data_IF_483964665123
#
_entry.id   IF_483964665123
#
_cell.length_a   1.000
_cell.length_b   1.000
_cell.length_c   1.000
_cell.angle_alpha   90.00
_cell.angle_beta   90.00
_cell.angle_gamma   90.00
#
_symmetry.space_group_name_H-M   'P 1'
#
loop_
_entity.id
_entity.type
_entity.pdbx_description
1 polymer ?
#
# COMPACT_ATOMS: atom_id res chain seq x y z
N UNK A 1 26.26 1.44 -2.19
CA UNK A 1 26.31 2.88 -2.02
C UNK A 1 24.93 3.42 -1.64
N UNK A 2 24.89 4.27 -0.62
CA UNK A 2 23.64 4.86 -0.15
C UNK A 2 23.21 6.00 -1.07
N UNK A 3 23.08 5.70 -2.36
CA UNK A 3 22.68 6.69 -3.34
C UNK A 3 21.16 6.90 -3.31
N UNK A 4 20.74 8.15 -3.40
CA UNK A 4 19.33 8.48 -3.39
C UNK A 4 19.04 9.71 -4.25
N UNK A 5 17.94 9.65 -5.01
CA UNK A 5 17.55 10.75 -5.88
C UNK A 5 16.20 11.32 -5.48
N UNK A 6 16.19 12.54 -4.99
CA UNK A 6 14.96 13.20 -4.56
C UNK A 6 14.40 14.08 -5.67
N UNK A 7 13.26 13.65 -6.22
CA UNK A 7 12.62 14.40 -7.30
C UNK A 7 11.50 15.28 -6.76
N UNK A 8 11.68 16.59 -6.85
CA UNK A 8 10.68 17.54 -6.37
C UNK A 8 10.92 18.92 -6.97
N UNK A 9 9.89 19.47 -7.60
CA UNK A 9 9.98 20.79 -8.22
C UNK A 9 10.15 21.88 -7.15
N UNK A 10 10.29 21.46 -5.90
CA UNK A 10 10.46 22.39 -4.80
C UNK A 10 11.88 22.33 -4.24
N UNK A 11 12.77 23.14 -4.82
CA UNK A 11 14.16 23.17 -4.37
C UNK A 11 14.25 23.49 -2.89
N UNK A 12 13.21 24.13 -2.35
CA UNK A 12 13.18 24.50 -0.95
C UNK A 12 13.16 23.25 -0.07
N UNK A 13 12.36 22.27 -0.46
CA UNK A 13 12.25 21.02 0.29
C UNK A 13 13.47 20.14 0.07
N UNK A 14 13.73 19.80 -1.19
CA UNK A 14 14.87 18.96 -1.52
C UNK A 14 16.14 19.45 -0.85
N UNK A 15 16.26 20.76 -0.72
CA UNK A 15 17.43 21.36 -0.10
C UNK A 15 17.59 20.89 1.34
N UNK A 16 16.47 20.82 2.06
CA UNK A 16 16.47 20.39 3.45
C UNK A 16 16.68 18.88 3.55
N UNK A 17 15.82 18.13 2.86
CA UNK A 17 15.90 16.67 2.87
C UNK A 17 17.27 16.20 2.39
N UNK A 18 17.94 17.04 1.62
CA UNK A 18 19.27 16.71 1.10
C UNK A 18 20.33 16.89 2.17
N UNK A 19 20.08 17.80 3.11
CA UNK A 19 21.02 18.06 4.20
C UNK A 19 21.09 16.87 5.15
N UNK A 20 19.94 16.30 5.47
CA UNK A 20 19.88 15.16 6.38
C UNK A 20 20.36 13.89 5.69
N UNK A 21 20.08 13.78 4.39
CA UNK A 21 20.49 12.61 3.62
C UNK A 21 22.00 12.55 3.48
N UNK A 22 22.61 13.69 3.15
CA UNK A 22 24.07 13.76 2.98
C UNK A 22 24.77 13.62 4.33
N UNK A 23 24.05 13.93 5.40
CA UNK A 23 24.61 13.83 6.75
C UNK A 23 24.81 12.36 7.14
N UNK A 24 23.88 11.52 6.75
CA UNK A 24 23.95 10.10 7.07
C UNK A 24 24.93 9.38 6.14
N UNK A 25 25.60 10.16 5.29
CA UNK A 25 26.56 9.58 4.37
C UNK A 25 25.96 9.29 3.01
N UNK A 26 24.64 9.44 2.90
CA UNK A 26 23.93 9.19 1.66
C UNK A 26 24.22 10.27 0.64
N UNK A 27 23.79 10.05 -0.60
CA UNK A 27 24.00 11.02 -1.68
C UNK A 27 22.67 11.52 -2.21
N UNK A 28 22.13 12.59 -1.59
CA UNK A 28 20.87 13.19 -2.00
C UNK A 28 20.95 13.90 -3.34
N UNK A 29 19.88 13.82 -4.12
CA UNK A 29 19.85 14.46 -5.43
C UNK A 29 18.55 15.24 -5.63
N UNK A 30 18.55 16.16 -6.58
CA UNK A 30 17.37 16.98 -6.86
C UNK A 30 17.01 16.93 -8.33
N UNK A 31 15.71 16.95 -8.62
CA UNK A 31 15.23 16.90 -9.99
C UNK A 31 13.90 17.63 -10.13
N UNK A 32 13.86 18.63 -11.00
CA UNK A 32 12.65 19.40 -11.23
C UNK A 32 11.79 18.76 -12.31
N UNK A 33 12.36 17.79 -13.01
CA UNK A 33 11.64 17.08 -14.07
C UNK A 33 11.93 15.59 -14.05
N UNK A 34 10.91 14.78 -14.27
CA UNK A 34 11.07 13.34 -14.28
C UNK A 34 11.95 12.89 -15.44
N UNK A 35 11.58 13.31 -16.64
CA UNK A 35 12.33 12.95 -17.85
C UNK A 35 13.84 13.01 -17.57
N UNK A 36 14.27 14.03 -16.85
CA UNK A 36 15.67 14.21 -16.53
C UNK A 36 16.15 13.12 -15.58
N UNK A 37 15.30 12.76 -14.62
CA UNK A 37 15.64 11.72 -13.65
C UNK A 37 15.66 10.34 -14.31
N UNK A 38 14.98 10.22 -15.43
CA UNK A 38 14.92 8.96 -16.16
C UNK A 38 16.22 8.71 -16.92
N UNK A 39 16.74 9.76 -17.54
CA UNK A 39 17.98 9.66 -18.31
C UNK A 39 19.12 9.15 -17.44
N UNK A 40 19.29 9.77 -16.27
CA UNK A 40 20.34 9.37 -15.34
C UNK A 40 20.01 8.05 -14.66
N UNK A 41 18.72 7.85 -14.38
CA UNK A 41 18.27 6.61 -13.74
C UNK A 41 18.69 5.38 -14.53
N UNK A 42 18.79 5.55 -15.86
CA UNK A 42 19.19 4.45 -16.72
C UNK A 42 20.66 4.57 -17.12
N UNK A 43 21.30 5.64 -16.65
CA UNK A 43 22.72 5.87 -16.93
C UNK A 43 23.57 5.61 -15.71
N UNK A 44 22.94 5.19 -14.62
CA UNK A 44 23.65 4.90 -13.38
C UNK A 44 22.84 3.94 -12.50
N UNK A 45 23.48 3.42 -11.46
CA UNK A 45 22.83 2.50 -10.54
C UNK A 45 22.26 3.24 -9.33
N UNK A 46 20.96 3.13 -9.13
CA UNK A 46 20.29 3.79 -8.01
C UNK A 46 19.50 2.78 -7.17
N UNK A 47 19.92 2.60 -5.92
CA UNK A 47 19.26 1.66 -4.99
C UNK A 47 17.88 2.15 -4.56
N UNK A 48 17.81 3.37 -4.04
CA UNK A 48 16.56 3.95 -3.60
C UNK A 48 16.38 5.37 -4.12
N UNK A 49 15.19 5.67 -4.61
CA UNK A 49 14.90 7.00 -5.14
C UNK A 49 13.57 7.53 -4.60
N UNK A 50 13.52 8.84 -4.39
CA UNK A 50 12.31 9.48 -3.88
C UNK A 50 11.67 10.39 -4.93
N UNK A 51 10.40 10.14 -5.24
CA UNK A 51 9.69 10.93 -6.23
C UNK A 51 8.29 11.29 -5.73
N UNK A 52 8.06 12.57 -5.49
CA UNK A 52 6.77 13.05 -5.01
C UNK A 52 5.72 12.97 -6.12
N UNK A 53 4.46 13.16 -5.74
CA UNK A 53 3.36 13.11 -6.70
C UNK A 53 3.21 14.44 -7.43
N UNK A 54 3.23 15.52 -6.67
CA UNK A 54 3.09 16.86 -7.24
C UNK A 54 4.23 17.15 -8.21
N UNK A 55 4.12 16.64 -9.43
CA UNK A 55 5.14 16.85 -10.45
C UNK A 55 4.59 17.63 -11.63
N UNK A 56 5.43 18.50 -12.21
CA UNK A 56 5.04 19.32 -13.36
C UNK A 56 4.83 18.51 -14.63
N UNK A 57 5.81 17.66 -14.95
CA UNK A 57 5.75 16.82 -16.14
C UNK A 57 4.61 15.81 -16.01
N UNK A 58 4.59 15.07 -14.91
CA UNK A 58 3.55 14.08 -14.71
C UNK A 58 3.60 13.47 -13.32
N UNK A 59 2.46 13.00 -12.84
CA UNK A 59 2.38 12.40 -11.51
C UNK A 59 3.52 11.39 -11.30
N UNK A 60 3.79 11.07 -10.04
CA UNK A 60 4.85 10.13 -9.73
C UNK A 60 4.36 8.69 -9.70
N UNK A 61 3.12 8.51 -9.25
CA UNK A 61 2.54 7.17 -9.17
C UNK A 61 2.67 6.44 -10.50
N UNK A 62 2.35 7.13 -11.58
CA UNK A 62 2.43 6.53 -12.92
C UNK A 62 3.89 6.40 -13.37
N UNK A 63 4.74 7.27 -12.84
CA UNK A 63 6.16 7.25 -13.19
C UNK A 63 6.79 5.92 -12.81
N UNK A 64 6.30 5.32 -11.73
CA UNK A 64 6.82 4.04 -11.27
C UNK A 64 6.88 3.03 -12.41
N UNK A 65 5.80 2.94 -13.18
CA UNK A 65 5.73 2.02 -14.30
C UNK A 65 7.08 1.94 -15.02
N UNK A 66 7.66 3.09 -15.31
CA UNK A 66 8.95 3.15 -15.99
C UNK A 66 10.05 2.50 -15.15
N UNK A 67 10.09 2.87 -13.87
CA UNK A 67 11.09 2.32 -12.96
C UNK A 67 10.99 0.81 -12.87
N UNK A 68 9.80 0.31 -12.56
CA UNK A 68 9.57 -1.12 -12.45
C UNK A 68 9.86 -1.82 -13.77
N UNK A 69 10.01 -1.04 -14.83
CA UNK A 69 10.29 -1.58 -16.15
C UNK A 69 11.79 -1.70 -16.39
N UNK A 70 12.54 -0.69 -15.95
CA UNK A 70 13.98 -0.67 -16.12
C UNK A 70 14.68 -0.72 -14.76
N UNK A 71 14.00 -1.28 -13.77
CA UNK A 71 14.55 -1.38 -12.42
C UNK A 71 13.53 -1.97 -11.45
N UNK A 72 13.28 -3.28 -11.58
CA UNK A 72 12.33 -3.99 -10.72
C UNK A 72 12.81 -4.12 -9.29
N UNK A 73 14.10 -4.42 -9.12
CA UNK A 73 14.69 -4.56 -7.79
C UNK A 73 14.85 -3.20 -7.12
N UNK A 74 14.67 -2.13 -7.89
CA UNK A 74 14.79 -0.78 -7.37
C UNK A 74 13.59 -0.43 -6.49
N UNK A 75 13.83 0.47 -5.53
CA UNK A 75 12.77 0.90 -4.62
C UNK A 75 12.62 2.41 -4.62
N UNK A 76 11.40 2.88 -4.88
CA UNK A 76 11.11 4.31 -4.92
C UNK A 76 10.06 4.68 -3.89
N UNK A 77 10.19 5.88 -3.33
CA UNK A 77 9.23 6.37 -2.34
C UNK A 77 8.35 7.46 -2.90
N UNK A 78 7.03 7.31 -2.76
CA UNK A 78 6.09 8.28 -3.25
C UNK A 78 5.58 9.18 -2.13
N UNK A 79 5.72 10.49 -2.32
CA UNK A 79 5.27 11.46 -1.32
C UNK A 79 4.43 12.57 -1.96
N UNK A 80 3.40 12.99 -1.25
CA UNK A 80 2.51 14.05 -1.74
C UNK A 80 1.88 14.82 -0.59
N UNK A 81 1.70 16.12 -0.79
CA UNK A 81 1.10 16.95 0.25
C UNK A 81 -0.41 16.98 0.16
N UNK A 82 -0.94 16.64 -1.01
CA UNK A 82 -2.38 16.64 -1.22
C UNK A 82 -3.06 15.64 -0.29
N UNK A 83 -2.34 14.56 0.05
CA UNK A 83 -2.89 13.55 0.93
C UNK A 83 -4.05 12.80 0.30
N UNK A 84 -4.08 11.49 0.49
CA UNK A 84 -5.14 10.66 -0.07
C UNK A 84 -4.85 9.18 0.17
N UNK A 85 -5.76 8.51 0.87
CA UNK A 85 -5.61 7.09 1.16
C UNK A 85 -5.74 6.25 -0.10
N UNK A 86 -6.73 6.58 -0.92
CA UNK A 86 -6.96 5.86 -2.17
C UNK A 86 -5.71 5.87 -3.04
N UNK A 87 -5.23 7.07 -3.36
CA UNK A 87 -4.04 7.22 -4.18
C UNK A 87 -2.82 6.59 -3.53
N UNK A 88 -2.82 6.55 -2.20
CA UNK A 88 -1.72 5.98 -1.45
C UNK A 88 -1.59 4.48 -1.72
N UNK A 89 -2.71 3.77 -1.58
CA UNK A 89 -2.73 2.33 -1.81
C UNK A 89 -2.17 1.98 -3.19
N UNK A 90 -2.85 2.45 -4.22
CA UNK A 90 -2.43 2.19 -5.60
C UNK A 90 -0.98 2.63 -5.81
N UNK A 91 -0.52 3.56 -4.98
CA UNK A 91 0.85 4.07 -5.07
C UNK A 91 1.82 3.15 -4.35
N UNK A 92 1.28 2.27 -3.51
CA UNK A 92 2.11 1.33 -2.75
C UNK A 92 2.33 0.04 -3.53
N UNK A 93 1.31 -0.39 -4.25
CA UNK A 93 1.39 -1.61 -5.05
C UNK A 93 2.11 -1.35 -6.37
N UNK A 94 2.25 -0.08 -6.72
CA UNK A 94 2.91 0.30 -7.96
C UNK A 94 4.43 0.15 -7.83
N UNK A 95 5.03 0.96 -6.94
CA UNK A 95 6.46 0.90 -6.74
C UNK A 95 6.92 1.77 -5.59
N UNK A 96 5.99 2.12 -4.70
CA UNK A 96 6.30 2.95 -3.55
C UNK A 96 6.48 2.12 -2.29
N UNK A 97 7.68 2.15 -1.72
CA UNK A 97 7.98 1.39 -0.52
C UNK A 97 7.25 1.98 0.69
N UNK A 98 7.07 3.30 0.68
CA UNK A 98 6.40 3.98 1.77
C UNK A 98 5.73 5.26 1.29
N UNK A 99 4.61 5.61 1.91
CA UNK A 99 3.87 6.82 1.54
C UNK A 99 3.90 7.84 2.67
N UNK A 100 4.57 8.96 2.43
CA UNK A 100 4.68 10.02 3.43
C UNK A 100 4.20 11.35 2.86
N UNK A 101 3.33 12.03 3.61
CA UNK A 101 2.81 13.32 3.18
C UNK A 101 3.93 14.30 2.90
N UNK A 102 3.56 15.51 2.51
CA UNK A 102 4.54 16.55 2.21
C UNK A 102 5.47 16.78 3.40
N UNK A 103 4.90 17.27 4.52
CA UNK A 103 5.65 17.53 5.74
C UNK A 103 6.14 16.26 6.42
N UNK A 104 7.43 16.21 6.72
CA UNK A 104 8.02 15.04 7.37
C UNK A 104 9.24 15.44 8.20
N UNK A 105 9.53 14.65 9.23
CA UNK A 105 10.67 14.92 10.10
C UNK A 105 11.79 13.92 9.85
N UNK A 106 13.02 14.36 10.10
CA UNK A 106 14.19 13.50 9.90
C UNK A 106 13.99 12.14 10.56
N UNK A 107 13.20 12.12 11.63
CA UNK A 107 12.93 10.88 12.36
C UNK A 107 12.24 9.86 11.45
N UNK A 108 11.18 10.29 10.78
CA UNK A 108 10.44 9.41 9.89
C UNK A 108 11.09 9.36 8.51
N UNK A 109 11.77 10.44 8.15
CA UNK A 109 12.45 10.52 6.85
C UNK A 109 13.64 9.57 6.81
N UNK A 110 14.47 9.61 7.84
CA UNK A 110 15.65 8.75 7.91
C UNK A 110 15.25 7.29 8.04
N UNK A 111 14.20 7.03 8.81
CA UNK A 111 13.71 5.67 9.00
C UNK A 111 13.28 5.05 7.68
N UNK A 112 12.79 5.88 6.76
CA UNK A 112 12.35 5.41 5.46
C UNK A 112 13.51 4.89 4.64
N UNK A 113 14.58 5.69 4.56
CA UNK A 113 15.76 5.30 3.80
C UNK A 113 16.41 4.05 4.39
N UNK A 114 16.80 4.12 5.65
CA UNK A 114 17.42 2.99 6.32
C UNK A 114 16.69 1.69 5.99
N UNK A 115 15.36 1.74 6.04
CA UNK A 115 14.54 0.56 5.74
C UNK A 115 14.47 0.32 4.24
N UNK A 116 14.55 1.40 3.47
CA UNK A 116 14.49 1.30 2.01
C UNK A 116 15.51 0.30 1.48
N UNK A 117 16.73 0.38 2.01
CA UNK A 117 17.80 -0.52 1.58
C UNK A 117 17.60 -1.92 2.17
N UNK A 118 17.65 -2.01 3.49
CA UNK A 118 17.48 -3.28 4.19
C UNK A 118 16.39 -4.12 3.51
N UNK A 119 15.26 -3.48 3.20
CA UNK A 119 14.14 -4.16 2.56
C UNK A 119 14.54 -4.66 1.18
N UNK A 120 15.06 -3.75 0.35
CA UNK A 120 15.48 -4.10 -0.99
C UNK A 120 16.36 -5.34 -1.00
N UNK A 121 17.20 -5.47 0.03
CA UNK A 121 18.09 -6.62 0.15
C UNK A 121 17.30 -7.92 0.25
N UNK B 1 -16.21 -19.40 -4.63
CA UNK B 1 -17.64 -19.20 -4.84
C UNK B 1 -18.05 -17.81 -4.37
N UNK B 2 -17.32 -16.79 -4.81
CA UNK B 2 -17.62 -15.41 -4.44
C UNK B 2 -17.86 -15.30 -2.94
N UNK B 3 -17.17 -16.13 -2.16
CA UNK B 3 -17.32 -16.11 -0.71
C UNK B 3 -16.54 -14.95 -0.09
N UNK B 4 -17.15 -14.30 0.89
CA UNK B 4 -16.51 -13.18 1.56
C UNK B 4 -16.91 -13.11 3.03
N UNK B 5 -15.95 -12.84 3.89
CA UNK B 5 -16.19 -12.75 5.33
C UNK B 5 -15.84 -11.37 5.86
N UNK B 6 -16.86 -10.63 6.30
CA UNK B 6 -16.66 -9.30 6.83
C UNK B 6 -16.53 -9.32 8.35
N UNK B 7 -15.32 -9.04 8.84
CA UNK B 7 -15.06 -9.03 10.27
C UNK B 7 -15.16 -7.63 10.84
N UNK B 8 -16.18 -7.40 11.67
CA UNK B 8 -16.40 -6.10 12.29
C UNK B 8 -17.31 -6.22 13.51
N UNK B 9 -16.83 -5.72 14.65
CA UNK B 9 -17.61 -5.77 15.89
C UNK B 9 -18.84 -4.88 15.79
N UNK B 10 -19.08 -4.32 14.61
CA UNK B 10 -20.22 -3.46 14.39
C UNK B 10 -21.25 -4.12 13.48
N UNK B 11 -22.16 -4.89 14.09
CA UNK B 11 -23.19 -5.59 13.34
C UNK B 11 -24.00 -4.61 12.49
N UNK B 12 -24.00 -3.34 12.91
CA UNK B 12 -24.74 -2.31 12.18
C UNK B 12 -24.16 -2.10 10.78
N UNK B 13 -22.84 -2.10 10.70
CA UNK B 13 -22.16 -1.92 9.43
C UNK B 13 -22.21 -3.18 8.58
N UNK B 14 -21.70 -4.28 9.14
CA UNK B 14 -21.68 -5.56 8.44
C UNK B 14 -23.06 -5.87 7.85
N UNK B 15 -24.10 -5.48 8.56
CA UNK B 15 -25.47 -5.72 8.11
C UNK B 15 -25.73 -5.05 6.76
N UNK B 16 -25.24 -3.82 6.62
CA UNK B 16 -25.41 -3.07 5.38
C UNK B 16 -24.51 -3.61 4.28
N UNK B 17 -23.21 -3.68 4.57
CA UNK B 17 -22.24 -4.17 3.60
C UNK B 17 -22.59 -5.58 3.15
N UNK B 18 -23.33 -6.30 3.99
CA UNK B 18 -23.73 -7.67 3.68
C UNK B 18 -24.87 -7.68 2.68
N UNK B 19 -25.69 -6.63 2.71
CA UNK B 19 -26.82 -6.52 1.80
C UNK B 19 -26.36 -6.32 0.36
N UNK B 20 -25.35 -5.47 0.18
CA UNK B 20 -24.81 -5.20 -1.15
C UNK B 20 -23.98 -6.36 -1.66
N UNK B 21 -23.29 -7.04 -0.74
CA UNK B 21 -22.46 -8.19 -1.09
C UNK B 21 -23.31 -9.35 -1.57
N UNK B 22 -24.38 -9.64 -0.84
CA UNK B 22 -25.28 -10.73 -1.20
C UNK B 22 -26.04 -10.42 -2.48
N UNK B 23 -26.17 -9.13 -2.78
CA UNK B 23 -26.89 -8.70 -3.98
C UNK B 23 -26.09 -9.05 -5.24
N UNK B 24 -24.77 -8.90 -5.16
CA UNK B 24 -23.91 -9.20 -6.29
C UNK B 24 -23.72 -10.71 -6.45
N UNK B 25 -24.39 -11.47 -5.59
CA UNK B 25 -24.29 -12.91 -5.66
C UNK B 25 -23.26 -13.46 -4.69
N UNK B 26 -22.50 -12.58 -4.06
CA UNK B 26 -21.48 -12.98 -3.11
C UNK B 26 -22.11 -13.47 -1.80
N UNK B 27 -21.28 -14.04 -0.93
CA UNK B 27 -21.75 -14.54 0.35
C UNK B 27 -21.09 -13.79 1.51
N UNK B 28 -21.71 -12.68 1.93
CA UNK B 28 -21.19 -11.85 3.02
C UNK B 28 -21.31 -12.55 4.38
N UNK B 29 -20.33 -12.31 5.24
CA UNK B 29 -20.33 -12.91 6.57
C UNK B 29 -19.98 -11.87 7.64
N UNK B 30 -20.31 -12.19 8.89
CA UNK B 30 -20.03 -11.29 9.99
C UNK B 30 -19.27 -12.00 11.11
N UNK B 31 -18.37 -11.28 11.77
CA UNK B 31 -17.58 -11.84 12.85
C UNK B 31 -17.19 -10.76 13.86
N UNK B 32 -17.58 -10.97 15.12
CA UNK B 32 -17.27 -10.02 16.18
C UNK B 32 -15.92 -10.34 16.82
N UNK B 33 -15.37 -11.49 16.48
CA UNK B 33 -14.08 -11.91 17.01
C UNK B 33 -13.22 -12.57 15.95
N UNK B 34 -11.93 -12.25 15.95
CA UNK B 34 -11.00 -12.82 14.97
C UNK B 34 -10.85 -14.32 15.17
N UNK B 35 -10.52 -14.72 16.39
CA UNK B 35 -10.34 -16.14 16.71
C UNK B 35 -11.42 -16.98 16.04
N UNK B 36 -12.65 -16.48 16.05
CA UNK B 36 -13.77 -17.19 15.44
C UNK B 36 -13.61 -17.26 13.92
N UNK B 37 -13.15 -16.16 13.34
CA UNK B 37 -12.95 -16.09 11.89
C UNK B 37 -11.77 -16.96 11.46
N UNK B 38 -10.88 -17.25 12.40
CA UNK B 38 -9.71 -18.07 12.11
C UNK B 38 -10.09 -19.55 12.05
N UNK B 39 -10.94 -19.99 12.97
CA UNK B 39 -11.36 -21.37 13.02
C UNK B 39 -12.02 -21.79 11.71
N UNK B 40 -13.00 -20.99 11.27
CA UNK B 40 -13.71 -21.27 10.03
C UNK B 40 -12.81 -21.02 8.82
N UNK B 41 -11.91 -20.05 8.96
CA UNK B 41 -11.00 -19.71 7.87
C UNK B 41 -10.20 -20.93 7.43
N UNK B 42 -9.75 -21.73 8.39
CA UNK B 42 -8.98 -22.93 8.09
C UNK B 42 -9.89 -24.14 7.95
N UNK B 43 -11.20 -23.91 8.06
CA UNK B 43 -12.18 -24.98 7.94
C UNK B 43 -12.92 -24.91 6.62
N UNK B 44 -12.59 -23.90 5.82
CA UNK B 44 -13.23 -23.71 4.52
C UNK B 44 -12.35 -22.85 3.61
N UNK B 45 -12.71 -22.80 2.33
CA UNK B 45 -11.96 -22.01 1.36
C UNK B 45 -12.55 -20.62 1.21
N UNK B 46 -11.73 -19.60 1.43
CA UNK B 46 -12.16 -18.21 1.32
C UNK B 46 -11.28 -17.44 0.35
N UNK B 47 -11.88 -16.98 -0.75
CA UNK B 47 -11.15 -16.21 -1.78
C UNK B 47 -10.77 -14.82 -1.29
N UNK B 48 -11.76 -14.06 -0.84
CA UNK B 48 -11.54 -12.71 -0.35
C UNK B 48 -12.24 -12.48 0.98
N UNK B 49 -11.53 -11.85 1.93
CA UNK B 49 -12.09 -11.57 3.24
C UNK B 49 -11.81 -10.13 3.66
N UNK B 50 -12.75 -9.54 4.39
CA UNK B 50 -12.60 -8.16 4.85
C UNK B 50 -12.48 -8.11 6.37
N UNK B 51 -11.39 -7.51 6.86
CA UNK B 51 -11.15 -7.40 8.29
C UNK B 51 -10.71 -5.98 8.66
N UNK B 52 -11.55 -5.27 9.40
CA UNK B 52 -11.24 -3.91 9.82
C UNK B 52 -10.15 -3.91 10.89
N UNK B 53 -9.63 -2.73 11.21
CA UNK B 53 -8.59 -2.59 12.21
C UNK B 53 -9.18 -2.56 13.61
N UNK B 54 -10.22 -1.75 13.79
CA UNK B 54 -10.88 -1.63 15.09
C UNK B 54 -11.47 -2.95 15.53
N UNK B 55 -10.62 -3.82 16.07
CA UNK B 55 -11.07 -5.14 16.53
C UNK B 55 -10.85 -5.28 18.03
N UNK B 56 -11.77 -6.00 18.70
CA UNK B 56 -11.70 -6.24 20.14
C UNK B 56 -10.55 -7.15 20.53
N UNK B 57 -10.45 -8.29 19.85
CA UNK B 57 -9.39 -9.26 20.13
C UNK B 57 -8.02 -8.66 19.82
N UNK B 58 -7.85 -8.15 18.60
CA UNK B 58 -6.59 -7.56 18.20
C UNK B 58 -6.67 -6.90 16.83
N UNK B 59 -5.80 -5.93 16.60
CA UNK B 59 -5.77 -5.21 15.32
C UNK B 59 -5.86 -6.19 14.16
N UNK B 60 -6.28 -5.68 13.00
CA UNK B 60 -6.40 -6.52 11.82
C UNK B 60 -5.11 -6.61 11.03
N UNK B 61 -4.33 -5.54 11.05
CA UNK B 61 -3.06 -5.50 10.33
C UNK B 61 -2.18 -6.67 10.71
N UNK B 62 -2.09 -6.94 12.02
CA UNK B 62 -1.26 -8.03 12.51
C UNK B 62 -1.94 -9.37 12.25
N UNK B 63 -3.26 -9.36 12.17
CA UNK B 63 -4.02 -10.58 11.91
C UNK B 63 -3.63 -11.20 10.58
N UNK B 64 -3.30 -10.35 9.61
CA UNK B 64 -2.91 -10.81 8.28
C UNK B 64 -1.82 -11.88 8.37
N UNK B 65 -0.82 -11.62 9.21
CA UNK B 65 0.28 -12.56 9.39
C UNK B 65 -0.22 -13.99 9.40
N UNK B 66 -1.28 -14.24 10.16
CA UNK B 66 -1.86 -15.57 10.26
C UNK B 66 -2.39 -16.04 8.90
N UNK B 67 -3.14 -15.16 8.24
CA UNK B 67 -3.70 -15.48 6.93
C UNK B 67 -2.61 -15.80 5.92
N UNK B 68 -1.63 -14.91 5.80
CA UNK B 68 -0.53 -15.11 4.87
C UNK B 68 0.25 -16.38 5.21
N UNK B 69 -0.02 -16.94 6.39
CA UNK B 69 0.64 -18.16 6.83
C UNK B 69 -0.12 -19.40 6.39
N UNK B 70 -1.45 -19.33 6.47
CA UNK B 70 -2.31 -20.45 6.08
C UNK B 70 -3.18 -20.06 4.89
N UNK B 71 -2.72 -19.10 4.10
CA UNK B 71 -3.46 -18.65 2.93
C UNK B 71 -2.74 -17.48 2.25
N UNK B 72 -1.62 -17.78 1.58
CA UNK B 72 -0.83 -16.77 0.88
C UNK B 72 -1.54 -16.22 -0.35
N UNK B 73 -2.19 -17.11 -1.10
CA UNK B 73 -2.91 -16.72 -2.31
C UNK B 73 -4.20 -15.97 -1.95
N UNK B 74 -4.56 -16.01 -0.67
CA UNK B 74 -5.77 -15.35 -0.20
C UNK B 74 -5.59 -13.83 -0.17
N UNK B 75 -6.68 -13.11 -0.34
CA UNK B 75 -6.65 -11.65 -0.34
C UNK B 75 -7.62 -11.08 0.69
N UNK B 76 -7.09 -10.25 1.58
CA UNK B 76 -7.91 -9.63 2.63
C UNK B 76 -7.87 -8.10 2.52
N UNK B 77 -8.98 -7.46 2.86
CA UNK B 77 -9.08 -6.01 2.81
C UNK B 77 -9.09 -5.41 4.21
N UNK B 78 -8.19 -4.46 4.46
CA UNK B 78 -8.11 -3.80 5.76
C UNK B 78 -8.80 -2.45 5.74
N UNK B 79 -9.73 -2.25 6.67
CA UNK B 79 -10.47 -1.01 6.76
C UNK B 79 -10.49 -0.48 8.19
N UNK B 80 -10.39 0.83 8.34
CA UNK B 80 -10.40 1.46 9.66
C UNK B 80 -10.95 2.88 9.59
N UNK B 81 -11.69 3.28 10.62
CA UNK B 81 -12.25 4.62 10.64
C UNK B 81 -11.30 5.64 11.24
N UNK B 82 -10.33 5.16 12.02
CA UNK B 82 -9.37 6.03 12.66
C UNK B 82 -8.54 6.78 11.61
N UNK B 83 -8.36 6.16 10.45
CA UNK B 83 -7.59 6.78 9.39
C UNK B 83 -6.12 6.94 9.75
N UNK B 84 -5.25 6.66 8.79
CA UNK B 84 -3.81 6.78 9.01
C UNK B 84 -3.04 6.28 7.80
N UNK B 85 -2.24 7.16 7.21
CA UNK B 85 -1.44 6.82 6.04
C UNK B 85 -0.33 5.83 6.41
N UNK B 86 0.34 6.09 7.53
CA UNK B 86 1.42 5.23 7.98
C UNK B 86 0.93 3.79 8.16
N UNK B 87 -0.10 3.61 8.97
CA UNK B 87 -0.66 2.29 9.22
C UNK B 87 -1.21 1.67 7.93
N UNK B 88 -1.68 2.53 7.03
CA UNK B 88 -2.24 2.08 5.77
C UNK B 88 -1.19 1.35 4.94
N UNK B 89 -0.03 1.99 4.75
CA UNK B 89 1.05 1.41 3.98
C UNK B 89 1.43 0.03 4.52
N UNK B 90 1.88 -0.01 5.76
CA UNK B 90 2.27 -1.27 6.40
C UNK B 90 1.14 -2.29 6.31
N UNK B 91 -0.09 -1.80 6.19
CA UNK B 91 -1.25 -2.68 6.09
C UNK B 91 -1.45 -3.17 4.67
N UNK B 92 -0.78 -2.53 3.73
CA UNK B 92 -0.89 -2.90 2.32
C UNK B 92 0.15 -3.97 1.95
N UNK B 93 1.33 -3.86 2.55
CA UNK B 93 2.40 -4.81 2.29
C UNK B 93 2.20 -6.09 3.09
N UNK B 94 1.35 -6.02 4.11
CA UNK B 94 1.06 -7.17 4.95
C UNK B 94 0.17 -8.18 4.22
N UNK B 95 -1.05 -7.77 3.91
CA UNK B 95 -1.97 -8.64 3.22
C UNK B 95 -3.26 -7.94 2.84
N UNK B 96 -3.22 -6.61 2.79
CA UNK B 96 -4.40 -5.82 2.43
C UNK B 96 -4.35 -5.40 0.97
N UNK B 97 -5.33 -5.85 0.20
CA UNK B 97 -5.41 -5.53 -1.22
C UNK B 97 -5.77 -4.06 -1.42
N UNK B 98 -6.59 -3.53 -0.51
CA UNK B 98 -7.02 -2.14 -0.59
C UNK B 98 -7.33 -1.59 0.80
N UNK B 99 -7.08 -0.30 0.99
CA UNK B 99 -7.33 0.35 2.28
C UNK B 99 -8.45 1.38 2.14
N UNK B 100 -9.57 1.10 2.80
CA UNK B 100 -10.72 2.00 2.78
C UNK B 100 -11.16 2.38 4.18
N UNK B 101 -11.35 3.67 4.41
CA UNK B 101 -11.77 4.16 5.71
C UNK B 101 -13.07 3.50 6.16
N UNK B 102 -13.56 3.89 7.33
CA UNK B 102 -14.80 3.33 7.86
C UNK B 102 -15.95 3.51 6.89
N UNK B 103 -16.31 4.78 6.63
CA UNK B 103 -17.39 5.12 5.70
C UNK B 103 -17.04 4.82 4.26
N UNK B 104 -17.92 4.09 3.57
CA UNK B 104 -17.70 3.74 2.18
C UNK B 104 -19.02 3.54 1.45
N UNK B 105 -19.01 3.74 0.14
CA UNK B 105 -20.21 3.59 -0.67
C UNK B 105 -20.13 2.34 -1.53
N UNK B 106 -21.29 1.77 -1.85
CA UNK B 106 -21.35 0.56 -2.66
C UNK B 106 -20.50 0.70 -3.93
N UNK B 107 -20.36 1.94 -4.40
CA UNK B 107 -19.58 2.22 -5.59
C UNK B 107 -18.13 1.81 -5.40
N UNK B 108 -17.53 2.24 -4.30
CA UNK B 108 -16.15 1.92 -3.99
C UNK B 108 -16.04 0.55 -3.32
N UNK B 109 -17.08 0.18 -2.59
CA UNK B 109 -17.11 -1.10 -1.89
C UNK B 109 -17.18 -2.26 -2.89
N UNK B 110 -18.10 -2.16 -3.83
CA UNK B 110 -18.28 -3.20 -4.84
C UNK B 110 -17.05 -3.30 -5.73
N UNK B 111 -16.46 -2.16 -6.07
CA UNK B 111 -15.28 -2.12 -6.92
C UNK B 111 -14.13 -2.87 -6.27
N UNK B 112 -14.08 -2.85 -4.94
CA UNK B 112 -13.03 -3.53 -4.19
C UNK B 112 -13.12 -5.05 -4.36
N UNK B 113 -14.32 -5.59 -4.18
CA UNK B 113 -14.54 -7.02 -4.31
C UNK B 113 -14.27 -7.49 -5.73
N UNK B 114 -15.00 -6.91 -6.68
CA UNK B 114 -14.84 -7.27 -8.09
C UNK B 114 -13.37 -7.37 -8.46
N UNK B 115 -12.57 -6.40 -8.00
CA UNK B 115 -11.15 -6.39 -8.29
C UNK B 115 -10.41 -7.39 -7.38
N UNK B 116 -10.95 -7.61 -6.20
CA UNK B 116 -10.35 -8.54 -5.24
C UNK B 116 -10.11 -9.91 -5.88
N UNK B 117 -11.13 -10.40 -6.58
CA UNK B 117 -11.04 -11.70 -7.24
C UNK B 117 -10.16 -11.62 -8.48
N UNK B 118 -10.59 -10.84 -9.46
CA UNK B 118 -9.84 -10.68 -10.71
C UNK B 118 -8.34 -10.59 -10.43
N UNK B 119 -7.98 -9.80 -9.43
CA UNK B 119 -6.58 -9.63 -9.07
C UNK B 119 -5.98 -10.95 -8.56
N UNK B 120 -6.65 -11.55 -7.58
CA UNK B 120 -6.19 -12.81 -7.00
C UNK B 120 -5.89 -13.82 -8.09
N UNK B 121 -6.69 -13.81 -9.15
CA UNK B 121 -6.51 -14.74 -10.26
C UNK B 121 -5.14 -14.54 -10.90
#
# INVERSE_FOLDING_TARGET
MKRVLVVDDEESITSSLSAILEEEGYHPDTAKTLREAEKKIKELFFPVIVLDVWMPDGDGVNFIDFIKENSPDSVVIVITGHGSVDTAVKAIKKGAYEFLEKPFSVERFLLTIKHAFEEYS
MKRVLVVDDEESITSSLSAILEEEGYHPDTAKTLREAEKKIKELFFPVIVLDVWMPDGDGVNFIDFIKENSPDSVVIVITGHGSVDTAVKAIKKGAYEFLEKPFSVERFLLTIKHAFEEYS
#
